data_IF_656394344157
#
_entry.id   IF_656394344157
#
_cell.length_a   1.000
_cell.length_b   1.000
_cell.length_c   1.000
_cell.angle_alpha   90.00
_cell.angle_beta   90.00
_cell.angle_gamma   90.00
#
_symmetry.space_group_name_H-M   'P 1'
#
loop_
_entity.id
_entity.type
_entity.pdbx_description
1 polymer ?
#
# COMPACT_ATOMS: atom_id res chain seq x y z
N UNK A 1 13.52 7.40 -19.98
CA UNK A 1 13.01 6.07 -19.00
C UNK A 1 14.15 5.79 -17.70
N UNK A 2 15.09 6.41 -17.68
CA UNK A 2 16.35 6.41 -16.78
C UNK A 2 15.88 7.24 -15.19
N UNK A 3 14.76 8.65 -15.58
CA UNK A 3 14.15 9.24 -14.58
C UNK A 3 13.59 8.34 -13.85
N UNK A 4 12.27 7.37 -14.61
CA UNK A 4 11.07 7.03 -14.38
C UNK A 4 11.94 5.55 -13.51
N UNK A 5 12.84 4.89 -13.55
CA UNK A 5 12.76 3.96 -12.94
C UNK A 5 13.41 4.18 -11.79
N UNK A 6 14.13 4.99 -11.33
CA UNK A 6 14.72 6.08 -10.47
C UNK A 6 13.96 6.62 -9.27
N UNK A 7 12.60 6.88 -9.68
CA UNK A 7 11.30 7.57 -9.46
C UNK A 7 10.55 6.97 -8.73
N UNK A 8 10.73 4.89 -9.19
CA UNK A 8 9.60 4.22 -9.22
C UNK A 8 10.70 3.38 -7.86
N UNK A 9 12.00 3.42 -7.82
CA UNK A 9 12.85 3.13 -6.46
C UNK A 9 12.23 3.71 -5.66
N UNK A 10 12.76 5.32 -5.75
CA UNK A 10 12.10 5.82 -4.79
C UNK A 10 10.87 6.35 -3.93
N UNK A 11 9.98 5.59 -4.81
CA UNK A 11 8.53 5.71 -4.82
C UNK A 11 7.88 4.03 -3.92
N UNK A 12 8.86 3.10 -4.21
CA UNK A 12 8.75 2.08 -3.92
C UNK A 12 9.25 2.84 -2.17
N UNK A 13 10.52 3.23 -1.99
CA UNK A 13 10.41 3.38 -0.39
C UNK A 13 9.66 4.01 0.45
N UNK A 14 8.92 4.73 -0.66
CA UNK A 14 8.39 5.84 -0.18
C UNK A 14 6.84 5.20 0.31
N UNK A 15 6.42 4.15 -0.53
CA UNK A 15 5.26 3.05 0.23
C UNK A 15 5.77 2.28 1.16
N UNK A 16 7.26 2.19 1.19
CA UNK A 16 7.06 0.73 2.75
C UNK A 16 7.05 1.90 4.05
N UNK A 17 7.49 3.47 3.74
CA UNK A 17 7.56 4.51 5.25
C UNK A 17 6.04 4.54 5.24
N UNK A 18 4.88 5.20 4.01
CA UNK A 18 3.46 5.21 4.40
C UNK A 18 2.79 3.73 5.16
N UNK A 19 3.42 3.10 4.77
CA UNK A 19 2.91 1.08 5.35
C UNK A 19 3.59 1.13 6.36
N UNK A 20 4.67 1.61 7.20
CA UNK A 20 5.22 1.55 8.48
C UNK A 20 4.65 2.17 9.05
N UNK A 21 4.49 3.67 8.82
CA UNK A 21 3.28 4.42 9.63
C UNK A 21 2.32 3.77 9.64
N UNK A 22 1.29 3.63 8.80
CA UNK A 22 -0.37 3.32 8.50
C UNK A 22 -0.40 2.44 9.27
N UNK A 23 0.80 1.21 9.28
CA UNK A 23 0.18 0.45 9.76
C UNK A 23 0.76 -0.35 11.40
N UNK A 24 1.80 1.14 11.70
CA UNK A 24 2.10 1.31 13.47
C UNK A 24 1.11 0.87 14.24
N UNK A 25 1.61 0.11 15.57
CA UNK A 25 0.28 0.34 16.97
C UNK A 25 0.22 1.47 16.88
N UNK A 26 0.71 2.35 16.93
CA UNK A 26 0.26 3.68 17.54
C UNK A 26 -0.57 4.39 16.75
N UNK A 27 -1.33 4.28 15.55
CA UNK A 27 -2.46 4.16 14.63
C UNK A 27 -3.48 3.63 14.80
N UNK A 28 -4.69 4.33 14.68
CA UNK A 28 -6.03 3.25 14.37
C UNK A 28 -6.26 1.99 13.84
N UNK A 29 -5.04 2.49 12.35
CA UNK A 29 -5.14 1.62 11.43
C UNK A 29 -4.34 0.43 11.57
N UNK A 30 -3.34 0.71 11.96
CA UNK A 30 -2.46 -0.50 12.88
C UNK A 30 -3.11 -1.47 13.91
N UNK A 31 -4.18 -0.77 14.68
CA UNK A 31 -4.66 -1.58 15.35
C UNK A 31 -5.77 -2.82 15.37
N UNK A 32 -6.37 -1.96 14.04
CA UNK A 32 -7.56 -2.71 12.85
C UNK A 32 -6.64 -4.36 12.62
N UNK A 33 -5.10 -3.32 11.70
CA UNK A 33 -4.40 -4.47 11.51
C UNK A 33 -3.64 -5.46 12.43
N UNK A 34 -3.67 -5.41 13.07
CA UNK A 34 -3.52 -6.71 14.48
C UNK A 34 -4.45 -7.59 15.04
N UNK A 35 -5.88 -6.97 14.81
CA UNK A 35 -7.07 -7.52 15.39
C UNK A 35 -7.34 -8.32 13.77
N UNK A 36 -6.94 -8.00 13.18
CA UNK A 36 -7.52 -8.64 11.26
C UNK A 36 -6.55 -9.76 11.33
N UNK A 37 -5.27 -10.39 11.88
CA UNK A 37 -4.38 -10.88 11.99
C UNK A 37 -4.45 -11.75 13.33
N UNK A 38 -5.29 -11.35 14.41
CA UNK A 38 -5.41 -12.12 15.66
C UNK A 38 -4.66 -11.41 16.65
N UNK A 39 -4.11 -10.94 16.69
CA UNK A 39 -3.11 -10.47 17.20
C UNK A 39 -3.05 -9.45 18.85
N UNK A 40 -4.14 -9.31 18.47
CA UNK A 40 -5.17 -8.69 20.09
C UNK A 40 -5.74 -9.88 20.94
N UNK A 41 -5.93 -11.07 20.35
CA UNK A 41 -6.36 -12.18 21.35
C UNK A 41 -5.22 -12.81 21.85
N UNK A 42 -3.61 -12.63 21.56
CA UNK A 42 -2.45 -13.40 21.91
C UNK A 42 -1.77 -12.48 23.16
N UNK A 43 -1.53 -13.53 23.89
CA UNK A 43 -0.83 -12.90 24.93
C UNK A 43 0.73 -12.55 24.83
N UNK A 44 1.49 -11.75 25.66
CA UNK A 44 2.19 -11.29 25.27
C UNK A 44 3.80 -12.39 24.78
N UNK A 45 3.66 -13.58 25.52
CA UNK A 45 4.50 -14.58 25.55
C UNK A 45 4.39 -15.07 24.08
N UNK A 46 3.09 -15.22 23.84
CA UNK A 46 2.55 -15.92 22.03
C UNK A 46 2.87 -15.21 21.29
N UNK A 47 2.72 -13.75 21.45
CA UNK A 47 3.08 -12.45 20.30
C UNK A 47 4.56 -13.00 19.90
N UNK A 48 5.62 -13.01 21.26
CA UNK A 48 7.04 -13.41 21.16
C UNK A 48 7.25 -14.43 19.93
N UNK A 49 6.37 -15.46 20.67
CA UNK A 49 7.00 -16.85 20.00
C UNK A 49 6.44 -16.69 18.66
N UNK A 50 5.54 -16.04 18.03
CA UNK A 50 4.97 -16.23 16.65
C UNK A 50 6.07 -15.05 15.92
N UNK A 51 6.49 -13.93 16.79
CA UNK A 51 7.50 -13.46 16.06
C UNK A 51 8.79 -13.89 15.79
N UNK A 52 9.15 -14.77 16.77
CA UNK A 52 10.51 -15.85 16.56
C UNK A 52 10.08 -16.75 15.55
N UNK A 53 9.27 -17.08 15.53
CA UNK A 53 8.84 -18.31 14.22
C UNK A 53 8.39 -17.92 12.90
N UNK A 54 8.02 -15.92 12.99
CA UNK A 54 7.93 -15.56 11.81
C UNK A 54 9.57 -14.96 10.82
N UNK A 55 10.80 -14.92 11.82
CA UNK A 55 11.58 -13.65 11.61
C UNK A 55 12.32 -14.72 10.64
N UNK A 56 12.15 -15.70 10.21
CA UNK A 56 12.81 -16.77 9.26
C UNK A 56 12.30 -16.02 7.82
N UNK A 57 11.50 -15.97 7.99
CA UNK A 57 10.56 -15.91 6.68
C UNK A 57 10.56 -14.35 6.50
N UNK A 58 10.79 -13.26 7.43
CA UNK A 58 10.30 -11.63 7.45
C UNK A 58 11.59 -11.12 6.18
N UNK A 59 12.49 -11.77 5.86
CA UNK A 59 13.43 -11.32 4.89
C UNK A 59 12.89 -11.70 3.17
N UNK A 60 11.86 -12.73 3.05
CA UNK A 60 11.02 -13.00 1.99
C UNK A 60 10.28 -12.36 1.94
N UNK A 61 8.90 -12.04 3.06
CA UNK A 61 7.87 -11.61 3.09
C UNK A 61 8.74 -9.68 2.12
N UNK A 62 9.34 -9.09 3.35
CA UNK A 62 9.69 -7.84 2.82
C UNK A 62 10.18 -7.45 1.00
N UNK A 63 11.30 -8.72 0.67
CA UNK A 63 11.55 -8.41 -0.64
C UNK A 63 10.46 -8.84 -1.54
N UNK A 64 9.39 -9.78 -0.97
CA UNK A 64 8.06 -9.81 -1.97
C UNK A 64 7.51 -8.40 -1.88
N UNK A 65 6.95 -7.64 -0.79
CA UNK A 65 6.77 -6.65 -0.62
C UNK A 65 7.35 -5.14 -1.41
N UNK A 66 8.75 -5.64 -1.34
CA UNK A 66 9.38 -4.70 -2.12
C UNK A 66 9.53 -4.17 -3.62
N UNK A 67 9.51 -6.09 -4.33
CA UNK A 67 8.77 -6.16 -5.54
C UNK A 67 7.42 -5.56 -5.94
N UNK A 68 6.41 -5.80 -4.87
CA UNK A 68 5.02 -5.77 -5.12
C UNK A 68 5.26 -4.20 -5.05
N UNK A 69 5.17 -2.94 -4.31
CA UNK A 69 5.31 -1.80 -3.81
C UNK A 69 6.23 -1.22 -5.59
N UNK A 70 7.47 -1.78 -5.68
CA UNK A 70 8.08 -0.91 -6.65
C UNK A 70 7.17 -1.30 -7.98
N UNK A 71 6.28 -2.34 -8.13
CA UNK A 71 5.22 -2.45 -9.53
C UNK A 71 4.57 -1.38 -9.42
N UNK A 72 3.64 -1.48 -8.46
CA UNK A 72 2.82 -0.34 -7.87
C UNK A 72 3.14 1.58 -8.38
N UNK A 73 4.55 1.51 -7.90
CA UNK A 73 5.74 2.88 -7.97
C UNK A 73 5.58 3.34 -9.61
N UNK A 74 6.30 1.96 -9.65
CA UNK A 74 6.51 2.19 -11.55
C UNK A 74 5.47 2.62 -12.60
N UNK A 75 4.27 2.12 -12.32
CA UNK A 75 3.00 2.48 -12.69
C UNK A 75 2.78 3.97 -12.76
N UNK A 76 2.39 4.12 -11.39
CA UNK A 76 1.97 5.31 -10.91
C UNK A 76 3.01 6.58 -11.31
N UNK A 77 4.25 6.31 -11.36
CA UNK A 77 5.11 7.28 -12.03
C UNK A 77 4.84 7.37 -13.62
N UNK A 78 5.09 6.19 -13.99
CA UNK A 78 5.08 5.81 -15.81
C UNK A 78 3.84 6.61 -16.33
N UNK A 79 2.75 6.54 -15.56
CA UNK A 79 1.16 7.44 -16.21
C UNK A 79 1.45 8.55 -15.62
N UNK A 80 1.84 9.12 -14.94
CA UNK A 80 2.10 10.76 -14.12
C UNK A 80 2.96 11.18 -15.21
N UNK A 81 4.33 10.76 -15.28
CA UNK A 81 5.24 11.14 -16.09
C UNK A 81 4.72 11.46 -17.57
N UNK A 82 4.43 10.27 -17.69
CA UNK A 82 4.20 10.25 -19.63
C UNK A 82 2.67 11.14 -19.96
N UNK A 83 1.76 11.56 -18.40
CA UNK A 83 0.51 12.02 -19.05
C UNK A 83 1.19 13.44 -19.20
N UNK A 84 2.03 14.19 -18.18
CA UNK A 84 1.97 15.76 -17.93
C UNK A 84 3.01 15.90 -19.27
N UNK A 85 4.16 15.21 -19.39
CA UNK A 85 4.84 15.17 -20.99
C UNK A 85 4.11 15.23 -22.16
N UNK A 86 2.84 14.70 -22.17
CA UNK A 86 2.00 14.13 -23.40
C UNK A 86 0.88 15.47 -23.31
N UNK A 87 0.97 16.88 -22.17
CA UNK A 87 0.73 17.67 -22.36
C UNK A 87 -0.87 17.98 -21.67
N UNK A 88 -0.71 17.12 -20.88
CA UNK A 88 -2.26 16.84 -19.66
C UNK A 88 -1.96 17.78 -18.70
N UNK A 89 -3.02 18.23 -17.58
CA UNK A 89 -2.63 18.59 -16.40
C UNK A 89 -2.36 17.55 -15.20
N UNK A 90 -1.38 18.15 -14.27
CA UNK A 90 -1.69 17.22 -13.28
C UNK A 90 -2.86 16.77 -12.83
N UNK A 91 -4.11 17.23 -12.91
CA UNK A 91 -5.32 17.21 -12.14
C UNK A 91 -6.05 16.12 -12.95
N UNK A 92 -5.58 16.01 -14.31
CA UNK A 92 -6.04 15.27 -15.29
C UNK A 92 -5.40 13.70 -14.96
N UNK A 93 -3.85 13.63 -14.83
CA UNK A 93 -2.91 12.80 -14.79
C UNK A 93 -3.38 12.00 -13.21
N UNK A 94 -3.44 12.64 -12.25
CA UNK A 94 -4.31 11.91 -11.30
C UNK A 94 -5.88 11.65 -11.30
N UNK A 95 -6.16 11.81 -12.03
CA UNK A 95 -7.82 11.14 -12.63
C UNK A 95 -7.67 9.89 -12.67
N UNK A 96 -6.50 9.44 -14.01
CA UNK A 96 -6.23 8.01 -14.09
C UNK A 96 -6.06 7.36 -12.75
N UNK A 97 -4.85 8.14 -12.05
CA UNK A 97 -4.62 7.15 -10.52
C UNK A 97 -5.95 6.36 -9.70
N UNK A 98 -6.32 7.80 -9.48
CA UNK A 98 -7.37 7.47 -8.71
C UNK A 98 -8.48 6.69 -9.62
N UNK A 99 -8.68 6.58 -10.77
CA UNK A 99 -9.76 5.71 -11.39
C UNK A 99 -8.95 4.30 -11.36
N UNK A 100 -7.88 4.21 -11.27
CA UNK A 100 -6.83 2.75 -11.55
C UNK A 100 -7.04 2.06 -10.15
N UNK A 101 -7.11 2.91 -8.75
CA UNK A 101 -7.40 2.74 -7.65
C UNK A 101 -9.04 2.23 -7.59
N UNK A 102 -9.84 3.29 -7.93
CA UNK A 102 -11.53 3.22 -7.67
C UNK A 102 -11.22 1.79 -8.67
N UNK A 103 -11.44 1.44 -9.59
CA UNK A 103 -11.89 0.69 -10.30
C UNK A 103 -11.25 -0.50 -10.45
N UNK A 104 -9.91 -0.73 -10.30
CA UNK A 104 -9.10 -2.39 -10.14
C UNK A 104 -8.78 -2.86 -8.48
N UNK A 105 -8.22 -1.66 -7.87
CA UNK A 105 -7.74 -1.92 -6.56
C UNK A 105 -8.75 -2.17 -5.18
N UNK A 106 -9.84 -1.33 -5.36
CA UNK A 106 -11.25 -1.44 -4.33
C UNK A 106 -11.91 -2.55 -4.62
N UNK A 107 -12.36 -2.59 -5.79
CA UNK A 107 -12.78 -4.05 -5.51
C UNK A 107 -12.31 -5.70 -5.54
N UNK A 108 -10.91 -5.71 -6.13
CA UNK A 108 -10.02 -6.63 -5.43
C UNK A 108 -9.77 -6.71 -4.27
N UNK A 109 -9.53 -5.93 -3.18
CA UNK A 109 -9.47 -5.50 -2.34
C UNK A 109 -10.40 -5.87 -1.14
N UNK A 110 -11.76 -5.38 -1.75
CA UNK A 110 -13.26 -5.53 -1.66
C UNK A 110 -13.43 -6.98 -1.49
N UNK A 111 -13.41 -7.23 -2.59
CA UNK A 111 -13.81 -9.02 -2.63
C UNK A 111 -13.16 -9.81 -1.86
N UNK A 112 -11.80 -9.46 -1.82
CA UNK A 112 -10.64 -10.50 -0.89
C UNK A 112 -10.89 -10.45 0.45
N UNK A 113 -11.77 -9.48 1.02
CA UNK A 113 -12.34 -8.83 2.39
C UNK A 113 -13.76 -9.60 2.71
N UNK A 114 -14.54 -9.71 1.77
CA UNK A 114 -15.52 -9.86 1.18
C UNK A 114 -16.16 -11.36 1.79
N UNK A 115 -15.19 -12.17 0.94
CA UNK A 115 -15.32 -13.72 0.56
C UNK A 115 -14.37 -14.23 1.70
N UNK A 116 -13.05 -13.78 2.20
CA UNK A 116 -12.09 -14.05 3.06
C UNK A 116 -12.49 -14.28 3.95
N UNK A 117 -11.33 -14.80 5.44
CA UNK A 117 -11.89 -15.45 6.97
C UNK A 117 -11.31 -13.87 7.43
N UNK A 118 -12.11 -13.44 7.11
CA UNK A 118 -11.76 -11.68 8.39
C UNK A 118 -13.40 -11.81 9.07
N UNK A 119 -12.68 -11.20 10.19
CA UNK A 119 -14.05 -11.22 11.45
C UNK A 119 -15.19 -9.56 10.71
N UNK A 120 -16.11 -10.32 10.87
CA UNK A 120 -17.19 -9.41 9.89
C UNK A 120 -17.40 -8.12 10.97
N UNK A 121 -17.07 -8.40 11.92
CA UNK A 121 -17.27 -6.90 13.00
C UNK A 121 -16.27 -6.10 12.68
N UNK A 122 -15.13 -6.22 11.73
CA UNK A 122 -14.47 -5.57 11.68
C UNK A 122 -13.74 -5.51 9.96
N UNK A 123 -14.39 -6.39 9.18
CA UNK A 123 -14.51 -6.22 7.43
C UNK A 123 -14.27 -5.13 7.19
N UNK A 124 -15.63 -4.14 7.30
CA UNK A 124 -15.61 -2.74 6.90
C UNK A 124 -14.60 -1.80 7.10
N UNK A 125 -13.80 -1.73 8.27
CA UNK A 125 -12.60 -1.08 8.90
C UNK A 125 -11.64 -1.25 8.28
N UNK A 126 -11.42 -2.60 8.34
CA UNK A 126 -10.10 -3.60 7.48
C UNK A 126 -9.82 -3.01 6.07
N UNK A 127 -11.68 -3.14 5.11
CA UNK A 127 -11.52 -2.77 3.73
C UNK A 127 -11.47 -1.22 3.74
N UNK A 128 -12.00 0.11 4.27
CA UNK A 128 -11.63 1.08 4.31
C UNK A 128 -9.94 1.97 4.68
N UNK A 129 -9.46 0.83 5.69
CA UNK A 129 -7.99 1.10 6.26
C UNK A 129 -7.00 1.00 4.95
N UNK A 130 -7.22 -0.50 4.49
CA UNK A 130 -6.42 -1.08 2.98
C UNK A 130 -6.38 -0.15 1.50
N UNK A 131 -7.79 0.04 1.16
CA UNK A 131 -8.09 0.45 -0.20
C UNK A 131 -8.02 2.19 0.54
N UNK A 132 -7.35 3.28 1.44
CA UNK A 132 -7.09 3.92 1.96
C UNK A 132 -5.59 4.34 1.79
N UNK A 133 -5.02 3.04 2.92
CA UNK A 133 -3.78 2.90 2.92
C UNK A 133 -2.85 2.69 0.94
N UNK A 134 -3.64 2.44 -0.09
CA UNK A 134 -3.05 2.31 -0.94
C UNK A 134 -3.14 3.30 -1.98
N UNK A 135 -4.91 4.05 -1.57
CA UNK A 135 -4.40 5.40 -1.99
C UNK A 135 -3.27 6.72 -1.71
N UNK A 136 -3.16 6.77 -0.61
CA UNK A 136 -2.40 7.47 0.11
C UNK A 136 -0.97 7.39 -0.40
N UNK A 137 -0.44 5.78 -0.80
CA UNK A 137 0.66 5.53 -1.32
C UNK A 137 0.75 6.23 -2.84
N UNK A 138 -0.23 5.60 -3.59
CA UNK A 138 -0.65 6.28 -4.62
C UNK A 138 -0.64 7.55 -5.29
N UNK A 139 -1.07 8.50 -4.14
CA UNK A 139 -1.04 9.68 -4.28
C UNK A 139 0.49 10.45 -3.57
N UNK A 140 1.01 9.99 -2.57
CA UNK A 140 2.10 10.26 -2.31
C UNK A 140 3.32 10.30 -3.63
N UNK A 141 3.23 8.99 -4.47
CA UNK A 141 4.17 8.63 -5.49
C UNK A 141 4.00 9.74 -6.52
N UNK A 142 2.40 9.72 -6.31
CA UNK A 142 2.16 10.66 -8.18
C UNK A 142 2.81 11.98 -7.58
N UNK A 143 2.77 12.70 -6.53
CA UNK A 143 3.33 13.80 -6.34
C UNK A 143 4.34 14.12 -6.45
N UNK A 144 5.17 12.27 -6.12
CA UNK A 144 7.13 12.69 -6.09
C UNK A 144 7.18 12.81 -7.43
N UNK A 145 6.36 12.03 -8.35
CA UNK A 145 6.57 12.12 -9.93
C UNK A 145 6.07 13.73 -10.06
N UNK A 146 5.44 13.94 -10.21
CA UNK A 146 5.39 15.96 -10.62
C UNK A 146 6.45 16.71 -10.08
N UNK A 147 7.16 16.13 -9.18
CA UNK A 147 8.03 17.65 -8.90
C UNK A 147 8.96 17.23 -9.98
N UNK A 148 9.29 16.42 -10.77
CA UNK A 148 10.46 15.71 -11.61
C UNK A 148 10.03 15.95 -12.86
N UNK A 149 9.04 15.80 -13.30
CA UNK A 149 8.13 16.43 -14.99
C UNK A 149 7.54 17.53 -15.18
#
# INVERSE_FOLDING_TARGET
MTSIILLAILGAVLSAVVGTIWYSMGTPMGKIHMRYLGFDRLTDDEKKQKMEEAKPMMAKMYGGQMLLSLLTSFATVFIITMSMRNGLTFGMALGFIVMNWLCFMVPIIGSGLIWGNCDRAIVWKKFFSDIGANLVTLLVIAFLAKLFV
#
